data_IF_948374752343
#
_entry.id   IF_948374752343
#
_cell.length_a   1.000
_cell.length_b   1.000
_cell.length_c   1.000
_cell.angle_alpha   90.00
_cell.angle_beta   90.00
_cell.angle_gamma   90.00
#
_symmetry.space_group_name_H-M   'P 1'
#
loop_
_entity.id
_entity.type
_entity.pdbx_description
1 polymer ?
#
# COMPACT_ATOMS: atom_id res chain seq x y z
N UNK A 1 -3.86 2.74 6.69
CA UNK A 1 -2.08 2.50 6.47
C UNK A 1 -1.20 3.70 7.24
N UNK A 2 -0.29 3.94 7.66
CA UNK A 2 0.85 5.25 8.04
C UNK A 2 1.94 5.48 7.48
N UNK A 3 1.80 6.77 7.16
CA UNK A 3 3.29 6.72 6.26
C UNK A 3 4.73 7.24 7.27
N UNK A 4 4.95 6.55 8.24
CA UNK A 4 5.98 7.28 9.24
C UNK A 4 7.39 7.55 8.71
N UNK A 5 7.87 6.41 8.09
CA UNK A 5 9.25 6.82 7.63
C UNK A 5 9.34 7.60 6.13
N UNK A 6 8.37 7.32 5.39
CA UNK A 6 8.13 8.01 3.67
C UNK A 6 7.80 9.78 4.43
N UNK A 7 6.96 10.14 5.53
CA UNK A 7 6.77 10.81 5.83
C UNK A 7 8.12 12.07 6.43
N UNK A 8 8.65 11.23 7.11
CA UNK A 8 10.05 12.13 7.98
C UNK A 8 10.96 11.75 6.25
N UNK A 9 11.23 10.95 5.87
CA UNK A 9 12.68 11.66 5.04
C UNK A 9 11.53 12.13 3.78
N UNK A 10 10.94 12.46 3.70
CA UNK A 10 9.76 13.34 3.01
C UNK A 10 10.45 14.91 3.17
N UNK A 11 10.15 14.50 4.71
CA UNK A 11 10.19 16.18 5.26
C UNK A 11 12.01 16.72 5.97
N UNK A 12 12.89 15.56 5.88
CA UNK A 12 14.06 15.92 6.03
C UNK A 12 14.73 16.19 4.48
N UNK A 13 14.34 16.27 3.40
CA UNK A 13 15.08 16.30 2.02
C UNK A 13 14.43 17.49 1.57
N UNK A 14 12.89 18.20 1.80
CA UNK A 14 12.48 19.07 1.29
C UNK A 14 11.49 19.80 1.82
N UNK A 15 11.49 19.78 3.02
CA UNK A 15 10.25 19.72 4.25
C UNK A 15 8.94 19.49 3.84
N UNK A 16 8.06 20.90 4.04
CA UNK A 16 6.83 20.83 3.72
C UNK A 16 6.70 20.12 2.12
N UNK A 17 7.46 21.11 1.39
CA UNK A 17 7.13 20.71 0.22
C UNK A 17 7.20 19.05 0.09
N UNK A 18 8.22 18.79 0.52
CA UNK A 18 8.52 17.25 0.09
C UNK A 18 7.48 16.05 0.68
N UNK A 19 7.27 16.74 1.95
CA UNK A 19 5.81 15.49 2.50
C UNK A 19 4.66 15.45 1.50
N UNK A 20 4.51 17.27 0.87
CA UNK A 20 3.23 17.58 -0.09
C UNK A 20 3.67 16.82 -1.20
N UNK A 21 4.26 17.09 -2.20
CA UNK A 21 4.82 15.97 -3.28
C UNK A 21 4.17 14.39 -3.05
N UNK A 22 5.08 13.95 -1.56
CA UNK A 22 4.89 12.67 -1.55
C UNK A 22 3.83 12.46 -1.27
N UNK A 23 2.84 12.96 -0.24
CA UNK A 23 0.85 12.40 -0.72
C UNK A 23 0.27 12.83 -1.71
N UNK A 24 0.84 13.67 -2.56
CA UNK A 24 0.24 13.79 -4.18
C UNK A 24 0.89 12.68 -5.04
N UNK A 25 1.76 12.19 -4.48
CA UNK A 25 2.48 10.81 -5.73
C UNK A 25 1.55 10.03 -4.89
N UNK A 26 1.06 9.26 -3.64
CA UNK A 26 0.63 8.36 -3.08
C UNK A 26 -0.61 8.22 -3.45
N UNK A 27 -1.51 9.81 -3.71
CA UNK A 27 -3.11 9.69 -3.95
C UNK A 27 -3.21 9.17 -5.84
N UNK A 28 -1.73 10.05 -6.50
CA UNK A 28 -1.57 9.25 -7.91
C UNK A 28 -1.64 8.04 -8.47
N UNK A 29 -1.02 7.17 -7.31
CA UNK A 29 -0.37 5.80 -7.67
C UNK A 29 -1.32 5.24 -7.54
N UNK A 30 -2.51 5.71 -6.11
CA UNK A 30 -3.56 5.17 -5.55
C UNK A 30 -4.51 4.50 -6.62
N UNK A 31 -4.87 5.93 -7.69
CA UNK A 31 -6.03 6.17 -8.78
C UNK A 31 -5.56 5.03 -9.93
N UNK A 32 -4.12 4.83 -10.16
CA UNK A 32 -3.63 3.96 -11.15
C UNK A 32 -4.10 2.50 -11.05
N UNK A 33 -3.41 2.16 -9.58
CA UNK A 33 -3.47 1.08 -8.90
C UNK A 33 -4.85 0.76 -9.20
N UNK A 34 -6.13 1.39 -8.44
CA UNK A 34 -7.13 1.12 -8.50
C UNK A 34 -7.55 0.69 -10.29
N UNK A 35 -7.57 1.33 -11.22
CA UNK A 35 -7.73 1.80 -12.71
C UNK A 35 -7.42 -0.11 -12.87
N UNK A 36 -5.93 -0.15 -12.92
CA UNK A 36 -5.29 -1.53 -13.26
C UNK A 36 -6.35 -2.81 -12.17
N UNK A 37 -6.47 -2.55 -11.41
CA UNK A 37 -7.29 -3.53 -10.15
C UNK A 37 -8.78 -3.57 -10.95
N UNK A 38 -9.15 -2.62 -11.68
CA UNK A 38 -10.87 -2.54 -11.79
C UNK A 38 -11.44 -1.87 -10.72
N UNK A 39 -10.87 -1.34 -9.85
CA UNK A 39 -11.62 -1.11 -8.47
C UNK A 39 -11.72 0.27 -8.70
N UNK A 40 -13.27 0.93 -8.51
CA UNK A 40 -13.75 2.47 -8.79
C UNK A 40 -14.04 2.91 -7.85
N UNK A 41 -13.46 2.48 -6.62
CA UNK A 41 -13.47 2.74 -4.92
C UNK A 41 -12.83 2.14 -4.42
N UNK A 42 -12.12 2.90 -3.13
CA UNK A 42 -11.68 1.85 -2.18
C UNK A 42 -12.38 1.08 -1.63
N UNK A 43 -13.50 1.51 -1.49
CA UNK A 43 -14.48 -0.25 -0.73
C UNK A 43 -14.47 -1.38 -1.49
N UNK A 44 -13.93 -0.81 -2.95
CA UNK A 44 -13.95 -2.46 -3.69
C UNK A 44 -12.40 -3.31 -3.79
N UNK A 45 -11.42 -2.59 -3.33
CA UNK A 45 -10.32 -3.50 -3.09
C UNK A 45 -10.54 -4.49 -1.95
N UNK A 46 -10.28 -5.66 -2.90
CA UNK A 46 -10.48 -7.08 -1.49
C UNK A 46 -9.57 -8.23 -2.02
N UNK A 47 -9.64 -8.92 -1.21
CA UNK A 47 -8.24 -10.36 -0.99
C UNK A 47 -8.53 -10.69 -2.53
N UNK A 48 -9.70 -10.22 -3.66
CA UNK A 48 -9.50 -10.98 -4.55
C UNK A 48 -8.97 -10.84 -5.90
N UNK A 49 -8.01 -9.37 -5.72
CA UNK A 49 -7.26 -8.77 -6.68
C UNK A 49 -6.28 -8.95 -5.98
N UNK A 50 -5.94 -10.08 -5.29
CA UNK A 50 -4.61 -10.49 -4.73
C UNK A 50 -4.41 -11.65 -5.03
N UNK A 51 -3.11 -12.25 -5.77
CA UNK A 51 -2.65 -13.58 -5.90
C UNK A 51 -1.87 -13.32 -4.49
N UNK A 52 -2.45 -14.75 -4.32
CA UNK A 52 -2.25 -15.44 -2.70
C UNK A 52 -0.78 -16.28 -2.73
N UNK A 53 0.23 -15.30 -1.95
CA UNK A 53 1.84 -16.27 -1.98
C UNK A 53 1.39 -18.01 -1.57
N UNK A 54 2.07 -18.79 -1.79
CA UNK A 54 1.74 -19.89 -1.35
C UNK A 54 2.84 -20.98 -0.51
N UNK A 55 4.01 -19.60 -0.77
CA UNK A 55 5.13 -19.74 0.52
C UNK A 55 4.50 -19.29 1.90
N UNK A 56 4.36 -17.84 1.74
CA UNK A 56 3.56 -17.30 3.08
C UNK A 56 2.51 -17.96 3.26
N UNK A 57 1.63 -18.93 2.72
CA UNK A 57 0.82 -19.24 3.29
C UNK A 57 1.25 -20.48 4.56
N UNK A 58 1.93 -21.48 3.67
CA UNK A 58 2.12 -22.51 4.27
C UNK A 58 3.56 -22.56 5.81
N UNK A 59 3.72 -20.58 5.53
CA UNK A 59 4.39 -20.41 7.30
C UNK A 59 3.42 -20.30 8.09
N UNK A 60 1.91 -19.74 7.53
CA UNK A 60 0.74 -19.24 8.82
C UNK A 60 0.23 -20.88 8.98
N UNK A 61 0.06 -21.80 7.84
CA UNK A 61 -0.65 -22.96 8.02
C UNK A 61 0.27 -23.89 9.76
N UNK A 62 1.60 -23.75 9.30
CA UNK A 62 2.81 -24.21 10.61
C UNK A 62 2.17 -23.71 11.68
N UNK A 63 2.02 -22.41 11.77
CA UNK A 63 2.08 -21.99 13.04
C UNK A 63 0.46 -22.20 13.65
N UNK A 64 -0.65 -22.72 13.21
CA UNK A 64 -1.37 -22.75 13.97
C UNK A 64 -1.63 -23.89 14.06
N UNK A 65 -0.78 -25.02 14.19
CA UNK A 65 -0.83 -26.22 14.20
C UNK A 65 -0.40 -26.44 16.06
N UNK A 66 0.49 -25.44 16.71
CA UNK A 66 0.83 -25.34 17.66
C UNK A 66 -0.04 -24.95 18.72
#
# INVERSE_FOLDING_TARGET
MLLGRAYLYALATHGKQGVANLLNLIEKEMKVAMTLTGAKSIREISRDSLVQNAEALQTFDALKQE
#
